data_IF_243091054556
#
_entry.id   IF_243091054556
#
_cell.length_a   1.000
_cell.length_b   1.000
_cell.length_c   1.000
_cell.angle_alpha   90.00
_cell.angle_beta   90.00
_cell.angle_gamma   90.00
#
_symmetry.space_group_name_H-M   'P 1'
#
loop_
_entity.id
_entity.type
_entity.pdbx_description
1 polymer ?
#
# COMPACT_ATOMS: atom_id res chain seq x y z
N UNK A 1 -0.70 16.61 43.28
CA UNK A 1 -0.05 15.33 42.50
C UNK A 1 -0.78 16.12 40.66
N UNK A 2 0.85 16.25 40.52
CA UNK A 2 0.90 17.16 39.04
C UNK A 2 0.97 15.75 37.99
N UNK A 3 -0.10 16.31 37.41
CA UNK A 3 -0.30 15.18 35.89
C UNK A 3 0.92 15.95 34.92
N UNK A 4 1.87 15.68 34.45
CA UNK A 4 2.84 16.11 33.70
C UNK A 4 1.89 15.89 32.13
N UNK A 5 1.86 16.55 31.08
CA UNK A 5 1.57 15.96 30.08
C UNK A 5 2.56 15.44 29.36
N UNK A 6 2.36 14.50 28.72
CA UNK A 6 3.21 13.90 27.90
C UNK A 6 3.37 14.59 26.60
N UNK A 7 4.78 15.09 26.97
CA UNK A 7 4.90 15.88 25.23
C UNK A 7 4.95 14.46 24.38
N UNK A 8 3.93 15.29 23.28
CA UNK A 8 3.72 14.21 22.60
C UNK A 8 5.11 14.06 21.29
N UNK A 9 5.81 13.07 21.15
CA UNK A 9 6.87 12.42 20.43
C UNK A 9 6.17 11.96 18.97
N UNK A 10 5.92 13.10 17.98
CA UNK A 10 5.88 13.06 16.42
C UNK A 10 5.32 11.67 16.15
N UNK A 11 4.70 11.33 14.96
CA UNK A 11 4.18 10.13 14.41
C UNK A 11 5.64 9.47 14.14
N UNK A 12 6.26 10.83 13.20
CA UNK A 12 8.22 10.36 12.71
C UNK A 12 8.51 9.83 13.91
N UNK A 13 9.23 10.10 14.94
CA UNK A 13 9.91 9.89 16.05
C UNK A 13 9.60 8.13 16.44
N UNK A 14 8.41 7.84 16.24
CA UNK A 14 8.05 6.47 16.44
C UNK A 14 8.34 5.48 15.39
N UNK A 15 8.48 6.10 14.26
CA UNK A 15 8.78 5.18 13.08
C UNK A 15 10.25 4.39 13.11
N UNK A 16 10.10 2.77 12.86
CA UNK A 16 11.71 2.75 12.83
C UNK A 16 13.21 3.29 11.76
N UNK A 17 14.06 2.99 12.34
CA UNK A 17 15.58 3.93 11.21
C UNK A 17 15.05 3.92 10.16
N UNK A 18 14.40 3.14 9.70
CA UNK A 18 14.47 2.53 7.99
C UNK A 18 13.16 3.46 7.21
N UNK A 19 12.32 3.50 8.23
CA UNK A 19 11.06 4.11 7.95
C UNK A 19 11.53 5.58 7.86
N UNK A 20 12.35 6.37 9.04
CA UNK A 20 13.02 7.59 8.98
C UNK A 20 13.54 8.10 7.70
N UNK A 21 14.61 7.00 7.62
CA UNK A 21 15.57 7.49 6.92
C UNK A 21 14.83 7.46 5.23
N UNK A 22 13.72 6.72 4.72
CA UNK A 22 13.15 6.78 3.65
C UNK A 22 12.05 8.13 3.48
N UNK A 23 11.36 8.69 4.84
CA UNK A 23 10.72 9.82 4.82
C UNK A 23 11.70 11.13 4.68
N UNK A 24 12.86 11.22 5.22
CA UNK A 24 13.98 11.97 5.11
C UNK A 24 14.07 12.16 3.28
N UNK A 25 14.82 10.77 3.10
CA UNK A 25 15.12 10.41 1.91
C UNK A 25 14.27 11.68 0.50
N UNK A 26 13.06 11.88 0.81
CA UNK A 26 11.81 12.77 -0.22
C UNK A 26 12.60 14.15 -0.43
N UNK A 27 13.67 14.41 0.51
CA UNK A 27 14.23 15.93 0.27
C UNK A 27 15.36 15.91 -0.48
N UNK A 28 15.97 14.71 -1.14
CA UNK A 28 17.25 14.41 -1.42
C UNK A 28 17.21 14.90 -2.95
N UNK A 29 18.18 15.67 -3.47
CA UNK A 29 17.56 16.11 -4.98
C UNK A 29 17.38 15.36 -5.79
N UNK A 30 18.50 14.20 -5.66
CA UNK A 30 18.13 12.58 -6.72
C UNK A 30 17.09 12.45 -6.57
N UNK A 31 16.51 11.86 -5.52
CA UNK A 31 15.11 11.40 -5.18
C UNK A 31 14.07 11.97 -5.72
N UNK A 32 13.99 13.58 -5.73
CA UNK A 32 12.87 14.19 -5.91
C UNK A 32 13.57 14.04 -7.92
N UNK A 33 14.55 13.89 -8.24
CA UNK A 33 14.33 13.54 -9.75
C UNK A 33 14.04 12.66 -10.33
N UNK A 34 14.53 11.48 -9.48
CA UNK A 34 13.67 10.24 -9.84
C UNK A 34 12.29 9.89 -9.40
N UNK A 35 11.71 11.23 -8.77
CA UNK A 35 10.28 10.97 -8.80
C UNK A 35 9.65 12.15 -10.03
N UNK A 36 10.45 12.85 -10.60
CA UNK A 36 9.92 13.85 -12.13
C UNK A 36 10.02 13.02 -13.38
N UNK A 37 10.68 11.28 -12.91
CA UNK A 37 10.93 10.75 -14.21
C UNK A 37 9.98 9.87 -14.19
N UNK A 38 9.70 9.56 -12.75
CA UNK A 38 8.28 8.41 -12.78
C UNK A 38 7.01 9.19 -12.82
N UNK A 39 6.99 10.54 -12.60
CA UNK A 39 5.85 11.38 -13.21
C UNK A 39 5.27 11.46 -14.45
N UNK A 40 5.90 10.66 -15.28
CA UNK A 40 6.11 11.02 -16.56
C UNK A 40 4.89 9.75 -16.96
N UNK A 41 5.33 9.19 -16.34
CA UNK A 41 4.66 7.38 -16.63
C UNK A 41 3.27 7.13 -15.62
N UNK A 42 2.87 8.44 -14.57
CA UNK A 42 1.98 8.10 -13.75
C UNK A 42 2.29 7.57 -12.93
N UNK A 43 3.72 7.52 -12.68
CA UNK A 43 4.16 6.54 -10.98
C UNK A 43 4.56 7.57 -10.33
N UNK A 44 5.05 7.23 -8.93
CA UNK A 44 4.97 7.82 -8.16
C UNK A 44 5.84 6.77 -6.73
N UNK A 45 6.20 7.75 -5.74
CA UNK A 45 7.34 6.85 -4.61
C UNK A 45 5.79 6.31 -3.51
N UNK A 46 6.04 5.56 -2.68
CA UNK A 46 5.36 5.36 -1.52
C UNK A 46 6.62 4.88 -0.69
N UNK A 47 6.22 5.12 0.97
CA UNK A 47 7.41 3.94 1.66
C UNK A 47 6.41 3.19 2.35
N UNK A 48 7.22 1.90 1.70
CA UNK A 48 6.29 0.18 2.20
C UNK A 48 6.39 0.17 3.59
N UNK A 49 5.33 -0.38 4.32
CA UNK A 49 5.42 -0.70 5.65
C UNK A 49 4.50 -1.77 5.80
N UNK A 50 4.18 -2.45 7.15
CA UNK A 50 3.44 -3.23 8.10
C UNK A 50 3.08 -2.32 9.42
N UNK A 51 1.87 -3.07 10.01
CA UNK A 51 1.38 -2.43 11.14
C UNK A 51 1.80 -4.30 12.20
N UNK A 52 2.39 -3.89 12.96
CA UNK A 52 2.86 -4.42 14.37
C UNK A 52 1.23 -4.95 14.70
N UNK A 53 0.68 -6.54 14.55
CA UNK A 53 -0.77 -6.81 15.00
C UNK A 53 -0.58 -6.67 16.90
N UNK A 54 -0.23 -6.80 17.61
CA UNK A 54 -0.08 -6.89 18.77
C UNK A 54 -0.24 -5.57 19.36
N UNK A 55 0.97 -4.19 19.14
CA UNK A 55 0.59 -3.12 19.47
C UNK A 55 0.50 -1.41 17.89
N UNK A 56 0.36 -2.29 16.92
CA UNK A 56 -0.25 -1.31 15.75
C UNK A 56 1.00 -0.36 15.40
N UNK A 57 2.40 -0.63 15.80
CA UNK A 57 3.59 0.16 15.33
C UNK A 57 4.16 -0.26 13.95
N UNK A 58 4.74 0.67 13.28
CA UNK A 58 5.30 0.59 12.09
C UNK A 58 6.26 -0.06 11.73
N UNK A 59 6.57 -0.97 10.69
CA UNK A 59 7.23 -1.79 10.60
C UNK A 59 7.47 -1.79 9.16
N UNK A 60 9.12 -2.15 8.57
CA UNK A 60 9.55 -2.33 7.42
C UNK A 60 9.15 -3.38 6.84
N UNK A 61 8.36 -3.31 5.49
CA UNK A 61 7.90 -4.00 5.18
C UNK A 61 9.07 -5.52 4.30
N UNK A 62 9.21 -6.73 4.90
CA UNK A 62 9.77 -7.78 5.05
C UNK A 62 10.10 -8.11 3.27
N UNK A 63 11.18 -8.91 3.09
CA UNK A 63 11.14 -9.05 1.87
C UNK A 63 10.50 -10.78 1.69
N UNK A 64 10.25 -10.47 0.01
CA UNK A 64 9.24 -11.59 0.07
C UNK A 64 7.39 -11.78 0.62
N UNK A 65 7.06 -10.50 1.60
CA UNK A 65 6.29 -10.26 1.53
C UNK A 65 5.78 -9.35 0.51
N UNK A 66 4.19 -9.26 -0.26
CA UNK A 66 3.17 -8.15 -0.56
C UNK A 66 2.32 -7.99 0.10
N UNK A 67 2.21 -6.56 -0.23
CA UNK A 67 0.95 -5.02 0.29
C UNK A 67 -0.12 -6.67 -0.65
N UNK A 68 -1.41 -7.01 -0.55
CA UNK A 68 -2.36 -6.95 -1.35
C UNK A 68 -3.35 -6.00 -0.59
N UNK A 69 -3.97 -4.89 -1.57
CA UNK A 69 -5.73 -4.30 -1.38
C UNK A 69 -6.82 -4.73 -2.49
N UNK A 70 -7.59 -5.49 -1.04
CA UNK A 70 -8.86 -5.89 -1.68
C UNK A 70 -9.71 -5.36 -1.33
N UNK A 71 -10.95 -4.59 -1.73
CA UNK A 71 -12.05 -4.13 -1.18
C UNK A 71 -12.19 -3.25 0.16
N UNK A 72 -10.64 -2.16 -0.43
CA UNK A 72 -10.19 -1.33 0.59
C UNK A 72 -9.71 -1.88 1.90
N UNK A 73 -9.76 -3.02 1.63
CA UNK A 73 -8.51 -3.67 3.04
C UNK A 73 -7.06 -3.77 2.46
N UNK A 74 -6.04 -3.81 3.48
CA UNK A 74 -5.03 -4.24 3.20
C UNK A 74 -4.93 -5.60 3.54
N UNK A 75 -4.27 -6.81 2.74
CA UNK A 75 -3.68 -7.90 4.03
C UNK A 75 -2.01 -7.80 3.45
N UNK A 76 -1.17 -8.85 4.22
CA UNK A 76 0.16 -9.48 3.87
C UNK A 76 0.05 -10.70 3.15
N UNK A 77 0.67 -11.32 2.24
CA UNK A 77 0.84 -12.58 2.15
C UNK A 77 2.32 -12.09 1.32
N UNK A 78 2.85 -13.67 1.21
CA UNK A 78 3.57 -14.16 0.30
C UNK A 78 3.90 -13.92 -1.19
N UNK A 79 5.12 -13.46 -1.78
CA UNK A 79 4.79 -13.35 -3.29
C UNK A 79 4.43 -15.01 -3.87
N UNK A 80 4.88 -16.10 -3.30
CA UNK A 80 4.39 -17.14 -3.80
C UNK A 80 2.66 -16.97 -3.75
N UNK A 81 2.13 -17.04 -3.18
CA UNK A 81 0.45 -16.67 -2.65
C UNK A 81 0.08 -15.31 -3.80
N UNK A 82 0.68 -14.38 -3.98
CA UNK A 82 0.15 -13.17 -4.62
C UNK A 82 0.14 -13.70 -6.18
N UNK A 83 0.54 -14.70 -6.52
CA UNK A 83 1.25 -15.44 -7.88
C UNK A 83 -0.31 -16.18 -8.63
N UNK A 84 -0.81 -16.57 -7.12
CA UNK A 84 -2.18 -17.00 -7.63
C UNK A 84 -3.55 -16.58 -7.90
N UNK A 85 -3.25 -15.43 -7.50
CA UNK A 85 -4.20 -14.14 -7.39
C UNK A 85 -4.56 -13.27 -8.67
N UNK A 86 -5.42 -12.94 -9.24
CA UNK A 86 -5.85 -12.61 -10.34
C UNK A 86 -5.71 -10.53 -9.69
N UNK A 87 -4.40 -10.40 -9.87
CA UNK A 87 -4.35 -9.07 -9.65
C UNK A 87 -3.29 -8.23 -10.26
N UNK A 88 -3.27 -6.80 -10.39
CA UNK A 88 -2.88 -6.10 -10.65
C UNK A 88 -1.15 -5.43 -10.03
N UNK A 89 -0.17 -5.36 -10.28
CA UNK A 89 0.74 -5.07 -9.25
C UNK A 89 0.68 -3.64 -9.51
N UNK A 90 0.21 -2.96 -8.17
CA UNK A 90 0.38 -1.22 -8.01
C UNK A 90 1.37 -0.39 -7.49
N UNK A 91 2.64 -1.41 -6.94
CA UNK A 91 3.83 -0.75 -6.00
C UNK A 91 5.03 -1.67 -6.30
N UNK A 92 6.37 -1.05 -6.52
CA UNK A 92 7.63 -2.10 -6.88
C UNK A 92 8.82 -1.85 -5.90
N UNK A 93 9.65 -2.68 -5.70
CA UNK A 93 10.72 -2.43 -4.83
C UNK A 93 11.75 -3.00 -5.86
N UNK A 94 12.83 -2.39 -5.37
CA UNK A 94 14.21 -2.96 -6.35
C UNK A 94 14.55 -3.92 -5.25
N UNK A 95 14.95 -5.52 -5.89
CA UNK A 95 15.23 -6.38 -4.52
C UNK A 95 16.32 -7.35 -5.33
N UNK A 96 17.28 -8.11 -4.87
CA UNK A 96 18.22 -8.53 -5.80
C UNK A 96 18.47 -8.47 -7.54
N UNK A 97 18.72 -7.32 -7.40
CA UNK A 97 19.14 -6.30 -8.60
C UNK A 97 18.06 -6.73 -9.53
N UNK A 98 17.15 -6.73 -9.11
CA UNK A 98 15.64 -6.31 -10.08
C UNK A 98 13.95 -5.67 -9.70
N UNK A 99 13.07 -5.34 -10.36
CA UNK A 99 12.44 -4.63 -10.15
C UNK A 99 11.40 -5.80 -9.45
N UNK A 100 10.57 -5.73 -8.23
CA UNK A 100 9.75 -6.92 -7.82
C UNK A 100 8.65 -5.97 -7.49
N UNK A 101 7.29 -6.92 -7.55
CA UNK A 101 5.84 -6.03 -6.91
C UNK A 101 5.94 -5.98 -5.58
N UNK A 102 5.64 -4.90 -4.46
CA UNK A 102 5.64 -4.86 -3.62
C UNK A 102 4.52 -4.43 -3.01
N UNK A 103 3.47 -4.37 -4.16
CA UNK A 103 1.81 -3.84 -3.28
C UNK A 103 1.20 -4.69 -5.01
N UNK A 104 0.24 -5.56 -4.66
CA UNK A 104 -0.78 -5.66 -5.51
C UNK A 104 -2.52 -5.02 -5.57
N UNK A 105 -2.94 -4.46 -6.56
CA UNK A 105 -4.44 -4.55 -6.13
C UNK A 105 -5.25 -5.60 -6.33
N UNK A 106 -6.40 -6.43 -6.05
CA UNK A 106 -7.46 -7.05 -6.45
C UNK A 106 -8.47 -6.08 -7.07
N UNK A 107 -8.99 -6.09 -8.39
CA UNK A 107 -10.41 -6.15 -9.16
C UNK A 107 -10.84 -7.15 -8.88
N UNK A 108 -12.01 -7.44 -8.04
CA UNK A 108 -13.02 -8.46 -8.20
C UNK A 108 -14.45 -7.70 -8.66
N UNK A 109 -14.90 -8.52 -9.84
CA UNK A 109 -15.86 -8.16 -10.11
C UNK A 109 -17.14 -8.84 -9.74
N UNK A 110 -17.84 -8.59 -9.42
CA UNK A 110 -18.95 -9.67 -8.79
C UNK A 110 -20.14 -9.71 -9.91
N UNK A 111 -20.77 -11.00 -10.66
CA UNK A 111 -21.60 -10.99 -11.60
C UNK A 111 -22.92 -11.49 -10.68
N UNK A 112 -23.67 -10.23 -10.42
CA UNK A 112 -24.99 -10.42 -9.33
C UNK A 112 -26.05 -11.17 -10.07
N UNK A 113 -26.51 -12.15 -10.76
CA UNK A 113 -28.14 -13.20 -10.79
C UNK A 113 -28.75 -12.37 -10.12
N UNK A 114 -29.62 -11.56 -10.42
CA UNK A 114 -31.13 -11.53 -9.94
C UNK A 114 -31.82 -12.46 -10.24
N UNK A 115 -32.54 -12.48 -9.51
CA UNK A 115 -34.09 -13.39 -9.76
C UNK A 115 -34.84 -12.93 -10.82
N UNK A 116 -34.74 -13.04 -11.84
CA UNK A 116 -34.50 -12.96 -13.50
C UNK A 116 -34.08 -13.13 -14.10
N UNK A 117 -32.96 -13.38 -13.88
CA UNK A 117 -31.81 -13.98 -15.12
C UNK A 117 -31.31 -12.71 -15.30
N UNK A 118 -31.22 -11.35 -15.13
CA UNK A 118 -30.40 -10.38 -15.72
C UNK A 118 -29.19 -10.36 -14.37
N UNK A 119 -28.28 -10.77 -15.25
CA UNK A 119 -26.75 -10.22 -14.94
C UNK A 119 -26.33 -9.12 -14.75
N UNK A 120 -25.81 -8.04 -13.94
CA UNK A 120 -24.84 -7.34 -13.91
C UNK A 120 -24.01 -6.94 -13.24
N UNK A 121 -22.87 -6.10 -13.70
CA UNK A 121 -21.93 -6.08 -12.80
C UNK A 121 -21.54 -4.99 -12.27
N UNK A 122 -21.54 -6.13 -10.54
CA UNK A 122 -21.04 -5.47 -9.39
C UNK A 122 -19.55 -4.64 -8.89
N UNK A 123 -19.34 -3.73 -9.48
CA UNK A 123 -17.94 -3.16 -8.79
C UNK A 123 -18.32 -3.16 -7.28
N UNK A 124 -17.79 -4.27 -6.97
CA UNK A 124 -17.79 -4.20 -5.18
C UNK A 124 -16.50 -3.60 -4.97
N UNK A 125 -16.10 -2.81 -5.00
CA UNK A 125 -15.74 -1.38 -4.05
C UNK A 125 -16.27 -0.62 -2.71
N UNK A 126 -16.03 -1.12 -2.01
CA UNK A 126 -16.71 -0.71 -0.79
C UNK A 126 -17.30 0.86 -0.75
N UNK A 127 -18.36 1.08 -1.34
CA UNK A 127 -18.95 2.47 -1.06
C UNK A 127 -19.29 3.10 -2.04
N UNK A 128 -20.11 3.22 -2.87
CA UNK A 128 -20.98 4.11 -3.22
C UNK A 128 -20.46 5.08 -4.32
N UNK A 129 -21.47 5.01 -5.36
CA UNK A 129 -21.04 6.03 -6.54
C UNK A 129 -20.50 7.85 -5.53
N UNK A 130 -20.28 7.85 -6.48
CA UNK A 130 -19.42 8.91 -6.57
C UNK A 130 -18.28 9.07 -8.27
N UNK A 131 -19.30 9.45 -9.02
CA UNK A 131 -18.36 9.98 -10.55
C UNK A 131 -17.59 11.22 -9.79
N UNK A 132 -16.34 10.83 -10.02
CA UNK A 132 -15.08 11.96 -10.06
C UNK A 132 -15.33 12.82 -11.11
N UNK A 133 -15.42 13.95 -10.82
CA UNK A 133 -15.34 14.93 -12.43
C UNK A 133 -14.51 14.81 -13.96
#
# INVERSE_FOLDING_TARGET
MNTTPMEGSSIFERLPLPLREAQEAIELPEVQEIMKQLAKYNLGVCMPHFHNEENGDFMELQNGIIQMERDLQVRFMTQAEAKQINSVPVAWRWQDDGVTASAICVAECEIVTTPGGKDFHADRHKGGGHPYP
#
